data_IF_547262202052
#
_entry.id   IF_547262202052
#
_cell.length_a   1.000
_cell.length_b   1.000
_cell.length_c   1.000
_cell.angle_alpha   90.00
_cell.angle_beta   90.00
_cell.angle_gamma   90.00
#
_symmetry.space_group_name_H-M   'P 1'
#
loop_
_entity.id
_entity.type
_entity.pdbx_description
1 polymer ?
#
# COMPACT_ATOMS: atom_id res chain seq x y z
N UNK A 1 -10.13 2.31 -17.47
CA UNK A 1 -9.82 2.11 -17.60
C UNK A 1 -8.61 2.76 -16.91
N UNK A 2 -8.94 3.10 -15.61
CA UNK A 2 -7.82 3.30 -14.80
C UNK A 2 -8.35 2.76 -13.73
N UNK A 3 -8.33 1.63 -13.69
CA UNK A 3 -8.99 0.55 -12.32
C UNK A 3 -7.14 0.41 -11.68
N UNK A 4 -6.35 0.92 -12.37
CA UNK A 4 -4.80 1.13 -12.09
C UNK A 4 -4.59 1.76 -10.69
N UNK A 5 -5.30 3.13 -11.06
CA UNK A 5 -4.97 3.95 -10.15
C UNK A 5 -5.23 3.94 -8.71
N UNK A 6 -6.29 3.36 -8.46
CA UNK A 6 -7.01 2.57 -7.54
C UNK A 6 -6.30 1.98 -6.69
N UNK A 7 -5.71 1.03 -6.95
CA UNK A 7 -3.88 0.58 -5.99
C UNK A 7 -3.10 1.28 -5.92
N UNK A 8 -2.52 2.41 -6.46
CA UNK A 8 -1.79 3.19 -6.53
C UNK A 8 -2.04 4.33 -5.38
N UNK A 9 -3.21 4.55 -5.65
CA UNK A 9 -3.71 5.32 -4.59
C UNK A 9 -3.55 4.94 -2.91
N UNK A 10 -4.20 3.80 -3.32
CA UNK A 10 -4.34 2.82 -1.73
C UNK A 10 -2.95 2.84 -0.80
N UNK A 11 -1.78 2.07 -1.74
CA UNK A 11 -0.82 2.34 -1.70
C UNK A 11 0.21 3.50 -1.37
N UNK A 12 -0.59 4.47 -1.62
CA UNK A 12 0.07 5.91 -1.20
C UNK A 12 -0.38 6.52 0.73
N UNK A 13 -1.89 5.70 0.26
CA UNK A 13 -2.04 6.44 1.32
C UNK A 13 -1.74 5.13 2.29
N UNK A 14 -1.59 4.67 2.41
CA UNK A 14 -0.82 3.23 3.40
C UNK A 14 0.74 3.66 3.78
N UNK A 15 1.55 4.12 2.83
CA UNK A 15 2.73 4.55 3.24
C UNK A 15 2.26 5.98 3.84
N UNK A 16 1.88 6.74 3.44
CA UNK A 16 1.57 7.85 4.26
C UNK A 16 1.16 7.47 5.65
N UNK A 17 0.25 6.34 5.93
CA UNK A 17 -0.30 5.98 7.33
C UNK A 17 1.04 5.37 8.24
N UNK A 18 1.40 4.43 7.32
CA UNK A 18 2.94 4.25 8.15
C UNK A 18 3.91 5.13 8.51
N UNK A 19 4.04 6.04 7.85
CA UNK A 19 5.05 7.48 8.20
C UNK A 19 4.48 8.21 9.50
N UNK A 20 3.13 8.28 9.35
CA UNK A 20 2.95 9.16 10.36
C UNK A 20 2.91 8.32 11.39
N UNK A 21 2.87 7.42 11.65
CA UNK A 21 2.15 6.17 12.69
C UNK A 21 4.05 5.82 13.58
N UNK A 22 5.26 6.43 12.49
CA UNK A 22 6.50 6.31 12.45
C UNK A 22 7.00 4.63 12.69
N UNK A 23 6.32 4.04 11.55
CA UNK A 23 6.64 2.85 11.08
C UNK A 23 7.66 2.67 9.45
N UNK A 24 7.32 4.16 9.54
CA UNK A 24 8.35 4.40 7.76
C UNK A 24 9.35 3.05 7.38
N UNK A 25 9.97 2.58 8.32
CA UNK A 25 10.96 1.06 7.95
C UNK A 25 9.85 -0.41 7.68
N UNK A 26 8.49 0.34 8.00
CA UNK A 26 7.82 -1.17 7.96
C UNK A 26 6.92 -0.88 6.57
N UNK A 27 7.15 -0.46 6.54
CA UNK A 27 6.50 -0.45 4.60
C UNK A 27 6.80 -1.20 4.23
N UNK A 28 5.98 -1.80 3.38
CA UNK A 28 5.96 -2.56 2.46
C UNK A 28 6.22 -2.39 0.72
N UNK A 29 7.18 -3.29 0.19
CA UNK A 29 7.04 -2.99 -0.76
C UNK A 29 5.55 -2.79 -1.45
N UNK A 30 5.33 -2.56 -3.00
CA UNK A 30 4.00 -2.23 -3.58
C UNK A 30 3.31 -3.89 -3.57
N UNK A 31 4.73 -4.24 -4.31
CA UNK A 31 4.01 -5.76 -4.76
C UNK A 31 3.60 -6.94 -3.30
N UNK A 32 4.26 -6.70 -2.13
CA UNK A 32 4.09 -7.54 -1.04
C UNK A 32 2.48 -6.73 -0.29
N UNK A 33 2.97 -5.73 -0.65
CA UNK A 33 1.63 -4.90 -0.13
C UNK A 33 0.38 -4.88 -0.57
N UNK A 34 0.28 -5.40 -2.03
CA UNK A 34 -0.70 -5.93 -2.82
C UNK A 34 -0.92 -7.01 -2.20
N UNK A 35 -0.05 -8.34 -2.14
CA UNK A 35 -0.89 -9.95 -2.13
C UNK A 35 -1.43 -9.72 -0.48
N UNK A 36 -0.76 -8.87 0.66
CA UNK A 36 -1.06 -8.88 1.43
C UNK A 36 -2.42 -8.26 1.79
N UNK A 37 -2.53 -7.22 1.32
CA UNK A 37 -3.96 -6.69 1.44
C UNK A 37 -5.04 -6.71 0.54
N UNK A 38 -4.59 -6.82 -1.11
CA UNK A 38 -5.43 -6.03 -2.12
C UNK A 38 -5.60 -7.84 -2.51
N UNK A 39 -5.13 -8.91 -2.96
CA UNK A 39 -4.92 -10.26 -2.78
C UNK A 39 -5.24 -10.81 -2.01
N UNK A 40 -6.14 -11.36 -1.12
CA UNK A 40 -6.65 -12.15 -0.20
C UNK A 40 -6.60 -13.35 -0.40
N UNK A 41 -6.96 -13.77 -1.33
CA UNK A 41 -7.15 -15.00 -1.82
C UNK A 41 -5.81 -15.78 -1.91
#
# INVERSE_FOLDING_TARGET
MTEINEELGAYNSYKRHMRVFGKSKEILPFEEWKEKFVKKY
#
